data_IF_068512038809
#
_entry.id   IF_068512038809
#
_cell.length_a   1.000
_cell.length_b   1.000
_cell.length_c   1.000
_cell.angle_alpha   90.00
_cell.angle_beta   90.00
_cell.angle_gamma   90.00
#
_symmetry.space_group_name_H-M   'P 1'
#
loop_
_entity.id
_entity.type
_entity.pdbx_description
1 polymer ?
#
# COMPACT_ATOMS: atom_id res chain seq x y z
N UNK A 1 -1.30 -5.54 17.89
CA UNK A 1 -0.97 -5.62 16.15
C UNK A 1 0.43 -5.92 15.98
N UNK A 2 1.22 -5.71 17.05
CA UNK A 2 2.91 -6.60 16.67
C UNK A 2 2.82 -8.19 16.42
N UNK A 3 2.32 -8.69 17.23
CA UNK A 3 2.14 -10.22 17.10
C UNK A 3 2.21 -10.84 15.92
N UNK A 4 1.13 -10.15 15.17
CA UNK A 4 0.93 -10.74 14.11
C UNK A 4 1.50 -9.97 12.92
N UNK A 5 2.49 -9.32 13.18
CA UNK A 5 3.30 -8.29 12.24
C UNK A 5 4.39 -9.26 12.74
N UNK A 6 5.18 -9.69 13.56
CA UNK A 6 6.28 -10.46 13.91
C UNK A 6 6.32 -12.28 13.56
N UNK A 7 4.77 -12.67 13.42
CA UNK A 7 4.17 -13.84 12.97
C UNK A 7 4.45 -14.00 11.21
N UNK A 8 3.98 -12.89 10.57
CA UNK A 8 4.54 -12.55 9.27
C UNK A 8 5.88 -12.55 9.05
N UNK A 9 6.53 -11.57 9.44
CA UNK A 9 7.95 -11.43 9.32
C UNK A 9 9.29 -12.79 9.41
N UNK A 10 8.03 -13.38 10.69
CA UNK A 10 9.25 -14.91 10.62
C UNK A 10 8.51 -15.89 9.53
N UNK A 11 7.52 -15.70 9.12
CA UNK A 11 7.27 -16.05 8.40
C UNK A 11 7.81 -16.24 6.84
N UNK A 12 7.96 -15.06 6.50
CA UNK A 12 8.80 -14.72 5.17
C UNK A 12 10.36 -15.32 5.44
N UNK A 13 10.69 -15.12 6.64
CA UNK A 13 12.28 -15.58 6.75
C UNK A 13 12.61 -17.13 6.83
N UNK A 14 11.41 -17.81 6.92
CA UNK A 14 11.18 -19.17 7.39
C UNK A 14 10.78 -19.95 6.42
N UNK A 15 9.70 -19.73 5.44
CA UNK A 15 9.54 -20.64 4.10
C UNK A 15 10.02 -21.31 3.18
N UNK A 16 9.73 -22.51 2.79
CA UNK A 16 9.69 -23.31 1.56
C UNK A 16 8.55 -23.74 1.25
N UNK A 17 8.21 -24.24 -0.13
CA UNK A 17 7.13 -24.07 -0.81
C UNK A 17 5.99 -24.40 -0.77
N UNK A 18 4.69 -24.04 -0.61
CA UNK A 18 3.62 -24.76 -1.62
C UNK A 18 3.80 -24.95 -2.78
N UNK A 19 3.56 -25.60 -3.61
CA UNK A 19 3.30 -26.17 -4.96
C UNK A 19 4.75 -25.46 -5.70
N UNK A 20 5.07 -26.29 -6.51
CA UNK A 20 6.44 -26.43 -7.66
C UNK A 20 7.31 -24.85 -7.69
N UNK A 21 8.01 -24.99 -7.08
CA UNK A 21 9.41 -24.14 -7.41
C UNK A 21 9.94 -23.04 -6.36
N UNK A 22 9.19 -23.23 -5.41
CA UNK A 22 9.72 -22.34 -4.07
C UNK A 22 11.07 -22.08 -3.71
N UNK A 23 12.15 -21.48 -4.21
CA UNK A 23 13.52 -20.71 -4.11
C UNK A 23 13.78 -19.72 -2.81
N UNK A 24 14.95 -20.13 -1.80
CA UNK A 24 14.56 -19.75 -0.45
C UNK A 24 14.60 -18.09 -0.52
N UNK A 25 14.31 -17.81 0.50
CA UNK A 25 14.22 -15.82 0.83
C UNK A 25 15.73 -15.51 0.38
N UNK A 26 16.02 -14.92 0.52
CA UNK A 26 17.37 -13.84 0.28
C UNK A 26 17.73 -13.83 1.57
N UNK A 27 19.09 -14.07 1.97
CA UNK A 27 20.22 -13.73 3.26
C UNK A 27 19.68 -12.69 3.95
N UNK A 28 19.74 -11.08 2.91
CA UNK A 28 19.34 -10.34 3.60
C UNK A 28 17.96 -9.68 4.38
N UNK A 29 16.87 -10.72 3.43
CA UNK A 29 15.48 -10.43 4.29
C UNK A 29 15.34 -9.94 5.18
N UNK A 30 16.19 -10.89 6.35
CA UNK A 30 15.88 -10.56 7.73
C UNK A 30 16.29 -9.47 8.22
N UNK A 31 17.30 -8.65 8.39
CA UNK A 31 17.70 -7.52 8.23
C UNK A 31 16.92 -5.98 7.57
N UNK A 32 16.42 -6.41 6.84
CA UNK A 32 15.28 -5.11 5.98
C UNK A 32 14.01 -5.42 6.64
N UNK A 33 13.86 -7.19 7.13
CA UNK A 33 12.37 -7.04 8.01
C UNK A 33 12.56 -6.35 9.71
N UNK A 34 13.49 -5.43 9.92
CA UNK A 34 13.64 -4.99 11.37
C UNK A 34 13.37 -3.59 10.91
N UNK A 35 13.52 -3.50 10.24
CA UNK A 35 14.17 -1.97 9.46
C UNK A 35 12.20 -1.35 8.96
N UNK A 36 11.09 -2.28 8.61
CA UNK A 36 10.08 -1.63 7.96
C UNK A 36 9.19 -0.19 8.49
N UNK A 37 9.11 0.64 7.33
CA UNK A 37 9.38 2.20 8.04
C UNK A 37 7.76 1.59 8.52
N UNK A 38 7.55 2.82 10.13
CA UNK A 38 6.24 2.62 10.52
C UNK A 38 5.92 4.35 10.43
N UNK A 39 4.62 4.44 10.50
CA UNK A 39 4.42 5.97 9.69
C UNK A 39 3.97 6.34 11.19
N UNK A 40 4.26 7.32 11.82
CA UNK A 40 4.78 8.43 11.24
C UNK A 40 6.46 8.77 11.05
N UNK A 41 6.94 8.63 9.86
CA UNK A 41 8.64 9.04 9.29
C UNK A 41 8.44 10.33 9.26
N UNK A 42 8.98 11.28 9.76
CA UNK A 42 9.20 12.76 9.23
C UNK A 42 8.87 12.49 8.02
N UNK A 43 7.97 13.05 7.51
CA UNK A 43 7.51 13.72 5.58
C UNK A 43 9.26 14.42 5.07
N UNK A 44 9.62 13.70 4.70
CA UNK A 44 11.15 13.99 4.28
C UNK A 44 11.16 13.84 2.74
N UNK A 45 11.39 14.41 1.90
CA UNK A 45 11.02 13.78 0.18
C UNK A 45 12.41 13.18 0.14
N UNK A 46 12.32 12.37 -0.46
CA UNK A 46 13.75 11.19 -0.80
C UNK A 46 14.53 10.98 0.10
N UNK A 47 14.08 9.76 0.95
CA UNK A 47 15.01 9.48 1.86
C UNK A 47 15.83 8.53 1.12
N UNK A 48 17.05 8.77 1.89
CA UNK A 48 18.61 7.85 1.23
C UNK A 48 17.92 6.38 1.87
N UNK A 49 18.20 5.22 1.35
CA UNK A 49 17.70 4.37 1.33
C UNK A 49 18.36 4.08 3.27
N UNK A 50 17.79 3.30 4.24
CA UNK A 50 17.91 3.00 5.47
C UNK A 50 19.08 1.96 5.60
N UNK A 51 19.27 1.22 4.58
CA UNK A 51 20.42 0.07 4.72
C UNK A 51 20.91 0.43 3.25
N UNK A 52 21.43 1.23 2.60
CA UNK A 52 22.43 1.88 2.14
C UNK A 52 23.24 0.42 1.03
N UNK A 53 23.79 -0.35 1.16
CA UNK A 53 23.83 -1.42 1.07
C UNK A 53 23.21 -2.74 0.57
N UNK A 54 22.21 -2.35 1.04
CA UNK A 54 20.80 -3.57 0.26
C UNK A 54 20.89 -3.28 -0.43
N UNK A 55 20.09 -1.20 -1.35
CA UNK A 55 19.94 -1.31 -2.52
C UNK A 55 20.35 -2.03 -3.55
N UNK A 56 21.64 -2.41 -3.95
CA UNK A 56 22.08 -2.98 -4.75
C UNK A 56 21.71 -4.59 -4.89
N UNK A 57 22.00 -4.73 -3.64
CA UNK A 57 21.44 -6.39 -3.41
C UNK A 57 19.86 -7.09 -3.29
N UNK A 58 18.90 -5.63 -3.24
CA UNK A 58 17.52 -6.11 -3.60
C UNK A 58 17.63 -6.10 -5.19
N UNK A 59 17.89 -5.04 -6.39
CA UNK A 59 18.09 -5.05 -7.52
C UNK A 59 18.71 -5.88 -8.21
N UNK A 60 20.27 -6.50 -7.74
CA UNK A 60 20.33 -7.61 -7.58
C UNK A 60 19.66 -8.87 -7.73
N UNK A 61 18.73 -8.93 -7.20
CA UNK A 61 18.22 -10.26 -6.68
C UNK A 61 17.15 -10.42 -7.97
N UNK A 62 16.54 -9.52 -9.14
CA UNK A 62 16.37 -10.10 -10.36
C UNK A 62 14.38 -10.42 -9.89
N UNK A 63 13.96 -9.85 -8.72
CA UNK A 63 12.58 -10.55 -8.48
C UNK A 63 11.89 -9.91 -9.53
N UNK A 64 10.58 -10.69 -9.11
CA UNK A 64 9.49 -9.45 -9.57
C UNK A 64 9.19 -8.09 -9.10
N UNK A 65 8.96 -7.20 -10.26
CA UNK A 65 9.25 -6.09 -10.04
C UNK A 65 8.71 -4.96 -8.78
N UNK A 66 7.15 -6.07 -8.55
CA UNK A 66 6.08 -5.71 -7.60
C UNK A 66 7.22 -5.90 -6.16
N UNK A 67 7.30 -6.78 -5.93
CA UNK A 67 8.13 -7.36 -4.62
C UNK A 67 9.52 -6.22 -4.59
N UNK A 68 10.45 -6.36 -5.85
CA UNK A 68 11.94 -5.29 -6.11
C UNK A 68 11.31 -3.96 -4.95
N UNK A 69 9.75 -3.20 -5.46
CA UNK A 69 9.20 -2.31 -5.56
C UNK A 69 9.23 -1.90 -4.10
N UNK A 70 8.53 -2.98 -3.58
CA UNK A 70 8.20 -3.32 -2.34
C UNK A 70 9.51 -3.68 -1.12
N UNK A 71 10.14 -4.32 -1.29
CA UNK A 71 11.46 -4.40 -1.04
C UNK A 71 12.77 -2.71 -0.73
N UNK A 72 11.86 -1.64 -1.56
CA UNK A 72 12.90 -0.49 -1.58
C UNK A 72 12.27 0.34 -0.89
N UNK A 73 10.65 0.62 -0.42
CA UNK A 73 9.77 0.93 0.42
C UNK A 73 9.87 0.43 1.67
N UNK A 74 10.38 -1.03 1.66
CA UNK A 74 10.40 -1.33 3.30
C UNK A 74 12.18 -0.94 3.74
N UNK A 75 12.99 -0.91 2.70
CA UNK A 75 13.93 0.05 3.00
C UNK A 75 13.86 1.55 3.07
N UNK A 76 12.67 1.97 3.06
CA UNK A 76 12.85 3.41 2.94
C UNK A 76 13.46 3.98 1.57
N UNK A 77 14.32 3.26 0.78
CA UNK A 77 14.53 3.74 -0.81
C UNK A 77 13.38 4.55 -1.64
N UNK A 78 12.79 5.32 -1.36
CA UNK A 78 11.36 5.74 -1.88
C UNK A 78 12.47 5.97 -3.54
N UNK A 79 13.29 6.23 -4.11
CA UNK A 79 13.51 6.70 -5.31
C UNK A 79 13.68 5.76 -5.97
N UNK A 80 14.17 4.63 -5.70
CA UNK A 80 14.02 3.39 -6.48
C UNK A 80 12.53 2.78 -6.64
N UNK A 81 11.96 2.77 -5.11
CA UNK A 81 10.83 2.20 -5.45
C UNK A 81 9.72 3.18 -6.23
N UNK A 82 9.82 4.63 -6.47
CA UNK A 82 9.09 5.36 -7.23
C UNK A 82 9.63 5.15 -8.64
N UNK A 83 10.77 4.85 -8.98
CA UNK A 83 11.47 4.43 -10.33
C UNK A 83 10.53 3.68 -10.99
N UNK A 84 10.30 1.79 -10.00
CA UNK A 84 9.54 1.20 -10.51
C UNK A 84 8.07 1.28 -10.88
N UNK A 85 7.42 1.50 -9.47
CA UNK A 85 5.62 2.09 -9.35
C UNK A 85 5.22 2.70 -10.94
N UNK A 86 6.26 4.03 -10.98
CA UNK A 86 5.88 5.16 -11.66
C UNK A 86 5.83 4.36 -13.02
N UNK A 87 6.89 3.61 -13.63
CA UNK A 87 7.27 2.28 -14.93
C UNK A 87 6.10 1.51 -14.97
N UNK A 88 5.13 1.15 -14.50
CA UNK A 88 4.19 0.30 -14.29
C UNK A 88 2.74 0.60 -13.81
N UNK A 89 2.81 2.03 -13.95
CA UNK A 89 1.59 2.69 -13.78
C UNK A 89 0.36 1.96 -14.46
N UNK A 90 -0.81 1.83 -14.00
CA UNK A 90 -1.79 1.53 -14.33
C UNK A 90 -1.72 -0.72 -15.11
N UNK A 91 -1.07 -0.80 -14.55
CA UNK A 91 -0.13 -1.99 -15.52
C UNK A 91 -0.28 -3.03 -14.60
N UNK A 92 0.27 -2.95 -13.25
CA UNK A 92 -0.24 -4.13 -12.19
C UNK A 92 -0.67 -3.53 -10.78
N UNK A 93 -1.68 -4.31 -10.48
CA UNK A 93 -2.45 -3.82 -8.98
C UNK A 93 -1.42 -3.98 -8.24
N UNK A 94 -0.55 -5.09 -7.86
CA UNK A 94 0.27 -4.49 -6.81
C UNK A 94 1.28 -3.21 -6.99
N UNK A 95 1.98 -2.92 -8.10
CA UNK A 95 2.58 -2.02 -7.76
C UNK A 95 1.59 -0.45 -7.94
N UNK A 96 0.43 -0.75 -8.11
CA UNK A 96 -0.59 0.26 -8.23
C UNK A 96 -0.70 0.74 -6.54
N UNK A 97 -1.04 -0.63 -6.06
CA UNK A 97 -1.03 -0.31 -4.65
C UNK A 97 0.10 0.12 -4.02
N UNK A 98 1.47 -0.45 -3.93
CA UNK A 98 2.68 0.28 -4.02
C UNK A 98 2.73 1.93 -4.15
N UNK A 99 2.09 1.95 -5.37
CA UNK A 99 2.36 3.42 -4.99
C UNK A 99 1.41 4.01 -4.29
N UNK A 100 0.47 4.09 -3.91
CA UNK A 100 -0.72 4.43 -2.30
C UNK A 100 0.14 4.60 -1.30
N UNK A 101 0.98 3.42 -1.02
CA UNK A 101 1.48 3.37 -0.13
C UNK A 101 2.80 4.42 0.30
N UNK A 102 3.55 4.53 -1.56
CA UNK A 102 4.50 5.34 -1.07
C UNK A 102 4.19 6.71 -1.11
N UNK A 103 3.03 7.24 -1.72
CA UNK A 103 2.34 8.27 -1.49
C UNK A 103 2.14 8.68 -0.20
N UNK A 104 1.65 8.23 0.26
CA UNK A 104 1.28 7.82 1.96
C UNK A 104 3.04 7.85 3.08
N UNK A 105 3.65 7.22 2.45
CA UNK A 105 5.01 7.54 3.11
C UNK A 105 5.92 8.70 2.56
N UNK A 106 5.37 9.51 1.82
CA UNK A 106 5.94 10.96 1.17
C UNK A 106 4.97 11.89 2.11
N UNK A 107 4.00 11.65 2.55
CA UNK A 107 3.09 12.70 3.39
C UNK A 107 2.13 12.89 2.01
N UNK A 108 1.86 12.63 0.88
CA UNK A 108 1.35 13.11 -0.04
C UNK A 108 -0.01 12.50 0.13
N UNK A 109 -1.17 12.23 1.11
CA UNK A 109 -2.07 12.29 1.28
C UNK A 109 -3.34 11.92 0.44
N UNK A 110 -3.33 13.01 -0.79
CA UNK A 110 -4.16 13.69 -1.46
C UNK A 110 -4.10 12.44 -2.73
N UNK A 111 -2.81 12.21 -3.21
CA UNK A 111 -2.29 11.22 -4.34
C UNK A 111 -2.57 9.59 -3.81
N UNK A 112 -1.90 9.50 -2.65
CA UNK A 112 -2.14 8.43 -1.75
C UNK A 112 -4.00 8.07 -1.82
N UNK A 113 -4.79 8.52 -1.55
CA UNK A 113 -6.21 8.26 -1.28
C UNK A 113 -6.61 8.14 -2.71
N UNK A 114 -6.18 9.17 -3.78
CA UNK A 114 -6.29 9.03 -4.96
C UNK A 114 -6.12 7.02 -5.72
N UNK A 115 -4.62 6.90 -5.58
CA UNK A 115 -4.69 5.64 -6.13
C UNK A 115 -5.15 4.59 -5.25
N UNK A 116 -5.41 4.76 -3.72
CA UNK A 116 -6.68 3.76 -3.05
C UNK A 116 -7.72 3.55 -3.25
N UNK A 117 -8.02 4.86 -4.07
CA UNK A 117 -9.86 4.87 -4.93
C UNK A 117 -9.69 4.10 -6.17
N UNK A 118 -8.70 4.14 -6.73
CA UNK A 118 -8.22 3.56 -8.11
C UNK A 118 -8.36 1.86 -7.87
N UNK A 119 -7.62 1.44 -6.85
CA UNK A 119 -7.51 0.38 -6.93
C UNK A 119 -9.17 -0.45 -6.09
N UNK A 120 -9.47 0.43 -5.20
CA UNK A 120 -11.15 0.11 -4.54
C UNK A 120 -12.14 -0.10 -5.76
N UNK A 121 -12.27 0.67 -6.31
CA UNK A 121 -13.45 0.99 -7.63
C UNK A 121 -13.26 -0.36 -8.92
N UNK A 122 -11.78 -0.77 -8.66
CA UNK A 122 -11.48 -1.80 -9.89
C UNK A 122 -11.41 -3.09 -9.35
N UNK A 123 -11.52 -3.24 -8.17
CA UNK A 123 -11.83 -4.64 -7.33
C UNK A 123 -13.39 -4.28 -6.88
N UNK A 124 -13.66 -3.47 -6.67
CA UNK A 124 -15.24 -3.66 -6.15
C UNK A 124 -16.44 -4.40 -7.23
N UNK A 125 -16.84 -5.31 -7.04
CA UNK A 125 -17.58 -6.33 -8.22
C UNK A 125 -16.78 -8.21 -8.01
N UNK A 126 -15.96 -7.90 -7.27
CA UNK A 126 -15.23 -9.72 -7.06
C UNK A 126 -15.86 -10.37 -6.06
N UNK A 127 -17.01 -10.04 -5.01
CA UNK A 127 -17.97 -10.71 -4.40
C UNK A 127 -19.11 -11.07 -5.32
N UNK A 128 -18.94 -12.60 -6.42
CA UNK A 128 -20.02 -13.40 -6.63
C UNK A 128 -20.54 -13.85 -5.96
N UNK A 129 -21.18 -13.67 -4.71
CA UNK A 129 -22.33 -14.90 -4.14
C UNK A 129 -22.84 -15.53 -5.75
N UNK A 130 -22.49 -16.43 -5.46
CA UNK A 130 -23.17 -17.46 -6.57
C UNK A 130 -23.79 -17.76 -8.10
N UNK A 131 -22.93 -16.77 -9.02
CA UNK A 131 -23.61 -17.44 -10.30
C UNK A 131 -22.73 -19.05 -10.63
N UNK A 132 -23.35 -20.19 -10.40
CA UNK A 132 -22.71 -21.59 -10.97
C UNK A 132 -22.59 -21.19 -12.28
N UNK A 133 -22.82 -20.61 -13.13
CA UNK A 133 -22.96 -20.71 -14.44
C UNK A 133 -22.41 -19.87 -15.39
N UNK A 134 -20.90 -19.07 -15.19
CA UNK A 134 -20.49 -18.32 -16.07
C UNK A 134 -19.44 -19.23 -16.77
N UNK A 135 -19.18 -19.86 -17.72
CA UNK A 135 -18.13 -20.27 -18.59
C UNK A 135 -17.24 -19.14 -19.25
N UNK A 136 -16.04 -19.58 -18.54
CA UNK A 136 -14.40 -19.22 -19.62
C UNK A 136 -14.12 -17.83 -19.83
N UNK A 137 -12.92 -17.87 -19.59
CA UNK A 137 -11.74 -16.95 -20.02
C UNK A 137 -12.09 -14.92 -19.43
N UNK A 138 -12.40 -14.84 -18.06
CA UNK A 138 -11.90 -13.90 -17.19
C UNK A 138 -10.97 -13.82 -16.40
N UNK A 139 -9.98 -12.91 -16.48
CA UNK A 139 -8.72 -12.74 -15.54
C UNK A 139 -9.48 -12.84 -14.28
N UNK A 140 -8.18 -13.05 -14.14
CA UNK A 140 -8.47 -13.69 -12.16
C UNK A 140 -9.13 -12.42 -11.30
N UNK A 141 -9.82 -11.95 -10.58
CA UNK A 141 -9.95 -11.00 -9.79
C UNK A 141 -8.70 -10.82 -8.94
N UNK A 142 -8.03 -9.60 -8.61
CA UNK A 142 -7.63 -9.07 -7.58
C UNK A 142 -7.93 -8.48 -6.11
N UNK A 143 -8.31 -10.26 -5.24
CA UNK A 143 -8.80 -10.36 -4.21
C UNK A 143 -8.40 -9.85 -3.06
N UNK A 144 -7.14 -9.31 -3.41
CA UNK A 144 -6.01 -9.15 -2.57
C UNK A 144 -5.82 -8.13 -1.59
N UNK A 145 -6.49 -7.12 -1.95
CA UNK A 145 -7.18 -5.42 -1.79
C UNK A 145 -7.83 -5.80 -0.38
N UNK A 146 -9.41 -6.55 -1.41
CA UNK A 146 -9.97 -7.35 -0.51
C UNK A 146 -9.89 -8.16 1.15
N UNK A 147 -9.09 -8.91 1.50
CA UNK A 147 -8.44 -9.56 1.69
C UNK A 147 -7.56 -8.58 2.81
N UNK A 148 -6.81 -7.52 2.92
CA UNK A 148 -5.92 -7.16 3.51
C UNK A 148 -7.27 -5.77 3.73
N UNK A 149 -7.79 -4.77 3.20
CA UNK A 149 -8.40 -3.63 3.33
C UNK A 149 -10.13 -3.69 3.60
N UNK A 150 -10.91 -3.30 4.48
CA UNK A 150 -12.40 -3.54 4.48
C UNK A 150 -12.53 -2.24 3.37
N UNK A 151 -13.66 -2.60 2.29
CA UNK A 151 -13.77 -1.66 1.13
C UNK A 151 -15.17 -1.98 0.97
N UNK A 152 -15.77 -0.69 0.87
CA UNK A 152 -17.67 -0.57 1.61
C UNK A 152 -17.91 -1.26 0.16
N UNK A 153 -19.29 -1.23 0.25
CA UNK A 153 -19.71 -2.50 -0.93
C UNK A 153 -20.50 -1.68 -1.77
N UNK A 154 -20.25 -0.39 -1.94
CA UNK A 154 -21.20 0.98 -2.92
C UNK A 154 -20.85 1.85 -3.62
N UNK A 155 -21.12 2.42 -5.00
CA UNK A 155 -21.79 3.38 -5.08
C UNK A 155 -22.98 3.17 -5.33
N UNK A 156 -23.54 3.60 -4.21
CA UNK A 156 -24.99 3.61 -3.72
C UNK A 156 -25.94 2.60 -3.00
N UNK A 157 -25.64 2.09 -1.99
CA UNK A 157 -26.16 1.53 -0.86
C UNK A 157 -25.56 1.82 0.51
N UNK A 158 -26.17 3.03 1.28
CA UNK A 158 -25.47 3.80 2.80
C UNK A 158 -25.54 2.82 3.72
N UNK A 159 -24.48 2.05 3.92
CA UNK A 159 -24.17 0.80 4.54
C UNK A 159 -22.50 1.47 5.32
N UNK A 160 -22.51 0.49 6.65
CA UNK A 160 -20.69 -0.04 6.94
C UNK A 160 -19.66 0.80 6.97
N UNK A 161 -19.79 1.90 7.15
CA UNK A 161 -18.02 2.84 7.33
C UNK A 161 -18.35 2.46 8.88
N UNK A 162 -17.51 2.19 9.62
CA UNK A 162 -17.57 1.86 10.89
C UNK A 162 -17.16 3.50 11.70
N UNK A 163 -18.28 4.06 12.36
CA UNK A 163 -17.97 5.13 13.51
C UNK A 163 -16.19 5.09 13.82
N UNK A 164 -15.97 6.44 13.50
CA UNK A 164 -14.72 6.55 14.29
C UNK A 164 -14.55 6.17 15.93
N UNK A 165 -15.97 6.34 16.81
CA UNK A 165 -15.68 5.97 18.13
C UNK A 165 -15.89 4.65 18.74
N UNK A 166 -16.20 4.11 17.52
CA UNK A 166 -16.30 2.23 17.09
C UNK A 166 -14.78 1.87 16.91
N UNK A 167 -13.76 2.25 16.57
CA UNK A 167 -13.03 1.68 15.81
C UNK A 167 -11.33 1.31 17.17
N UNK A 168 -11.46 0.45 17.26
CA UNK A 168 -10.99 -0.52 18.53
C UNK A 168 -9.39 -0.73 18.29
N UNK A 169 -8.72 0.68 18.23
CA UNK A 169 -7.12 0.80 17.84
C UNK A 169 -5.82 0.58 19.02
N UNK A 170 -6.63 0.04 20.18
CA UNK A 170 -5.91 -0.28 21.36
C UNK A 170 -5.66 -1.60 21.53
N UNK A 171 -6.45 -2.35 21.15
CA UNK A 171 -6.36 -3.98 21.09
C UNK A 171 -6.29 -4.46 19.83
N UNK A 172 -5.99 -3.43 18.85
CA UNK A 172 -6.18 -4.16 17.38
C UNK A 172 -4.91 -5.74 16.99
N UNK A 173 -5.06 -6.41 16.88
CA UNK A 173 -4.38 -7.73 16.57
C UNK A 173 -4.60 -8.46 15.14
N UNK A 174 -5.82 -7.29 14.44
CA UNK A 174 -5.77 -8.81 13.46
C UNK A 174 -5.88 -7.88 12.32
N UNK A 175 -6.32 -7.84 10.93
CA UNK A 175 -5.95 -7.41 9.84
C UNK A 175 -7.33 -6.30 9.43
N UNK A 176 -7.11 -5.15 8.61
CA UNK A 176 -7.91 -3.68 8.88
C UNK A 176 -8.62 -4.26 8.24
N UNK A 177 -8.85 -4.97 7.10
CA UNK A 177 -10.73 -5.94 6.90
C UNK A 177 -11.37 -6.04 8.07
N UNK A 178 -10.70 -6.70 9.03
CA UNK A 178 -11.53 -6.95 10.79
C UNK A 178 -11.97 -5.63 11.72
N UNK A 179 -11.28 -4.82 11.17
CA UNK A 179 -11.25 -3.53 11.69
C UNK A 179 -12.80 -2.61 11.05
N UNK A 180 -13.21 -3.42 9.78
CA UNK A 180 -13.72 -2.42 8.95
C UNK A 180 -12.57 -1.03 8.61
N UNK A 181 -11.58 -1.14 8.99
CA UNK A 181 -10.51 0.05 8.56
C UNK A 181 -10.68 0.28 7.08
N UNK A 182 -10.52 0.86 6.07
CA UNK A 182 -10.71 1.39 5.12
C UNK A 182 -8.81 1.89 4.81
N UNK A 183 -8.29 1.95 3.96
CA UNK A 183 -7.33 2.50 3.11
C UNK A 183 -7.24 3.99 3.23
N UNK A 184 -8.34 4.83 3.22
CA UNK A 184 -8.40 5.98 2.93
C UNK A 184 -8.48 6.56 4.44
N UNK A 185 -9.71 5.62 5.57
CA UNK A 185 -9.24 5.83 7.18
C UNK A 185 -7.92 5.54 7.51
N UNK A 186 -7.06 4.76 7.03
CA UNK A 186 -6.07 4.05 7.72
C UNK A 186 -4.74 5.71 7.45
N UNK A 187 -4.92 6.25 5.81
CA UNK A 187 -4.11 7.40 5.26
C UNK A 187 -4.75 8.70 6.17
N UNK A 188 -5.67 8.45 6.90
CA UNK A 188 -6.25 9.92 7.55
C UNK A 188 -6.01 9.73 8.91
N UNK A 189 -5.79 8.47 10.05
CA UNK A 189 -4.97 8.13 11.24
C UNK A 189 -3.61 8.08 10.88
N UNK A 190 -2.34 7.93 9.56
CA UNK A 190 -1.42 8.34 9.63
C UNK A 190 -1.59 9.75 9.61
N UNK A 191 -2.27 10.78 9.06
CA UNK A 191 -1.90 12.24 8.82
C UNK A 191 -2.27 12.76 10.50
N UNK A 192 -3.19 12.27 10.92
CA UNK A 192 -3.61 12.53 12.24
C UNK A 192 -2.82 11.86 13.23
N UNK A 193 -1.96 11.12 13.05
CA UNK A 193 -0.62 10.45 13.94
C UNK A 193 0.69 11.52 14.02
N UNK A 194 0.90 12.10 12.72
CA UNK A 194 1.94 12.70 12.38
C UNK A 194 1.76 13.87 12.95
N UNK A 195 0.56 14.64 13.10
CA UNK A 195 -0.04 15.70 13.38
C UNK A 195 0.20 15.64 15.22
N UNK A 196 -0.15 14.84 15.71
CA UNK A 196 -0.47 14.80 16.91
C UNK A 196 1.41 14.50 17.64
N UNK A 197 2.21 14.13 16.56
CA UNK A 197 3.67 14.14 16.74
C UNK A 197 4.14 15.49 16.87
N UNK A 198 3.91 16.23 15.96
CA UNK A 198 4.25 17.24 15.78
C UNK A 198 3.90 18.36 16.58
N UNK A 199 2.30 18.39 17.24
CA UNK A 199 1.61 19.48 18.56
C UNK A 199 2.61 18.59 19.22
N UNK A 200 3.14 17.48 19.59
CA UNK A 200 3.97 17.47 21.13
C UNK A 200 4.89 17.97 21.12
N UNK A 201 5.90 18.00 19.89
CA UNK A 201 6.98 18.81 19.69
C UNK A 201 7.07 20.29 19.70
N UNK A 202 6.44 20.92 19.42
CA UNK A 202 6.21 22.26 18.88
C UNK A 202 5.43 23.21 19.65
N UNK A 203 5.59 23.97 20.69
CA UNK A 203 5.13 24.57 21.43
C UNK A 203 4.34 26.02 21.06
N UNK A 204 4.46 26.17 19.82
CA UNK A 204 3.99 26.98 18.85
C UNK A 204 2.49 26.45 18.21
N UNK A 205 2.24 25.32 18.44
CA UNK A 205 0.56 24.79 18.39
C UNK A 205 -0.46 24.55 19.18
N UNK A 206 -1.41 25.51 18.66
CA UNK A 206 -2.40 26.22 19.75
C UNK A 206 -3.66 25.23 19.21
N UNK A 207 -4.64 24.66 19.32
CA UNK A 207 -5.75 23.94 19.33
C UNK A 207 -6.65 24.81 17.63
N UNK A 208 -6.42 25.87 17.65
CA UNK A 208 -7.22 27.00 16.36
C UNK A 208 -6.35 26.52 15.18
N UNK A 209 -5.29 26.37 15.63
CA UNK A 209 -3.98 26.34 14.10
C UNK A 209 -4.13 24.22 13.67
N UNK A 210 -4.29 23.73 14.79
CA UNK A 210 -4.67 22.10 14.68
C UNK A 210 -5.95 22.03 14.06
N UNK A 211 -7.43 22.71 14.26
CA UNK A 211 -8.59 22.47 13.83
C UNK A 211 -8.43 22.87 12.36
N UNK A 212 -7.49 24.27 12.25
CA UNK A 212 -7.24 24.59 10.77
C UNK A 212 -6.53 23.26 9.59
N UNK A 213 -5.56 22.44 10.29
CA UNK A 213 -4.93 21.49 9.50
C UNK A 213 -5.76 20.48 9.41
N UNK A 214 -6.82 20.17 10.03
CA UNK A 214 -8.25 18.82 9.81
C UNK A 214 -8.90 19.54 8.43
N UNK A 215 -9.26 20.92 8.80
CA UNK A 215 -10.38 20.84 7.57
C UNK A 215 -9.47 20.86 6.39
N UNK A 216 -8.24 21.52 6.11
CA UNK A 216 -7.92 21.60 5.11
C UNK A 216 -6.79 20.39 4.62
N UNK A 217 -7.17 18.85 5.78
CA UNK A 217 -6.64 17.58 5.24
C UNK A 217 -8.15 17.71 4.75
N UNK A 218 -8.91 17.40 4.84
CA UNK A 218 -10.51 16.75 4.69
C UNK A 218 -10.54 17.49 3.09
N UNK A 219 -10.46 18.93 3.09
CA UNK A 219 -10.87 19.63 1.86
C UNK A 219 -9.81 19.19 0.69
N UNK A 220 -9.00 19.04 1.51
CA UNK A 220 -7.45 18.57 -0.09
C UNK A 220 -7.99 17.20 -0.36
N UNK A 221 -7.86 16.06 0.65
CA UNK A 221 -7.85 15.05 0.73
C UNK A 221 -9.28 14.20 -0.03
N UNK A 222 -10.32 14.77 0.56
CA UNK A 222 -11.57 14.08 0.96
C UNK A 222 -12.77 14.75 -0.03
N UNK A 223 -12.82 16.01 -0.12
CA UNK A 223 -13.89 17.06 -0.98
C UNK A 223 -13.31 17.53 -2.16
N UNK A 224 -11.89 17.58 -2.48
CA UNK A 224 -11.21 17.96 -3.79
C UNK A 224 -11.46 16.90 -4.57
N UNK A 225 -11.76 15.72 -4.95
CA UNK A 225 -11.70 14.87 -5.62
C UNK A 225 -13.26 13.73 -5.51
N UNK A 226 -13.80 14.17 -6.95
CA UNK A 226 -15.68 13.65 -6.23
C UNK A 226 -15.52 12.03 -6.61
N UNK A 227 -14.59 11.19 -6.82
CA UNK A 227 -14.32 10.23 -6.86
C UNK A 227 -13.92 9.79 -5.49
N UNK A 228 -12.98 10.11 -4.49
CA UNK A 228 -12.94 10.32 -2.93
C UNK A 228 -14.30 10.13 -2.13
N UNK A 229 -14.85 11.31 -2.79
CA UNK A 229 -15.88 11.93 -1.93
C UNK A 229 -17.26 10.55 -1.97
N UNK A 230 -17.41 10.56 -3.31
CA UNK A 230 -18.14 9.24 -3.57
C UNK A 230 -18.09 7.89 -2.74
N UNK A 231 -16.55 7.44 -2.93
CA UNK A 231 -16.15 6.64 -2.06
C UNK A 231 -16.96 5.67 -0.61
N UNK A 232 -17.25 7.29 0.02
CA UNK A 232 -17.86 7.06 1.48
C UNK A 232 -16.78 6.29 2.10
N UNK A 233 -15.08 6.12 1.21
CA UNK A 233 -14.56 5.42 2.62
C UNK A 233 -13.20 6.12 3.33
N UNK A 234 -13.55 7.44 2.85
CA UNK A 234 -12.57 8.47 4.00
C UNK A 234 -13.28 9.16 5.38
N UNK A 235 -13.13 9.34 6.44
CA UNK A 235 -13.44 10.26 7.07
C UNK A 235 -13.35 11.00 7.26
N UNK A 236 -14.86 11.41 7.79
CA UNK A 236 -15.77 13.18 8.22
C UNK A 236 -14.64 13.90 8.82
N UNK A 237 -15.05 15.42 8.63
CA UNK A 237 -14.27 16.38 9.48
C UNK A 237 -14.48 15.63 10.29
N UNK A 238 -15.91 15.70 11.40
CA UNK A 238 -16.31 15.42 12.66
C UNK A 238 -15.44 13.85 13.30
N UNK A 239 -15.32 13.12 12.52
CA UNK A 239 -14.41 11.77 12.57
C UNK A 239 -12.80 11.72 13.05
N UNK A 240 -12.13 12.96 12.28
CA UNK A 240 -10.54 13.47 12.49
C UNK A 240 -10.64 14.04 13.40
N UNK A 241 -11.51 15.07 13.74
CA UNK A 241 -11.13 15.85 15.74
C UNK A 241 -11.69 14.80 16.51
N UNK A 242 -12.20 13.51 16.53
CA UNK A 242 -12.84 12.66 17.60
C UNK A 242 -10.92 11.88 17.58
N UNK A 243 -10.91 10.76 16.15
CA UNK A 243 -9.61 10.26 16.18
C UNK A 243 -8.36 11.12 16.66
N UNK A 244 -8.51 12.34 16.26
CA UNK A 244 -7.31 13.31 16.91
C UNK A 244 -6.91 13.35 18.30
N UNK A 245 -8.03 13.45 18.92
CA UNK A 245 -7.83 13.72 20.34
C UNK A 245 -7.79 12.13 21.49
N UNK A 246 -8.46 10.81 20.26
CA UNK A 246 -7.88 9.66 21.08
C UNK A 246 -6.35 9.65 20.77
N UNK A 247 -5.96 9.92 19.56
CA UNK A 247 -3.94 9.36 18.93
C UNK A 247 -3.60 10.79 19.70
N UNK A 248 -3.61 11.88 20.43
CA UNK A 248 -3.10 12.70 21.49
C UNK A 248 -2.97 12.26 23.01
N UNK A 249 -3.89 11.06 23.00
CA UNK A 249 -3.92 10.83 24.78
C UNK A 249 -3.86 9.65 24.51
N UNK A 250 -3.09 8.57 23.41
CA UNK A 250 -2.83 7.25 23.54
C UNK A 250 -1.92 6.98 22.84
N UNK A 251 -0.71 6.59 23.24
CA UNK A 251 0.61 5.65 22.63
C UNK A 251 0.11 4.68 22.00
N UNK A 252 -0.75 3.76 22.92
CA UNK A 252 -0.90 2.83 22.08
C UNK A 252 -2.04 2.77 20.69
N UNK A 253 -2.65 3.93 20.98
CA UNK A 253 -3.31 3.99 19.49
C UNK A 253 -2.54 4.34 18.48
N UNK A 254 -1.49 5.08 18.95
CA UNK A 254 -0.85 5.61 17.65
C UNK A 254 0.86 4.53 17.16
N UNK A 255 0.58 3.55 18.53
CA UNK A 255 1.66 2.54 17.58
C UNK A 255 1.08 1.52 17.20
N UNK A 256 -0.01 1.19 17.55
CA UNK A 256 -1.00 0.47 16.33
C UNK A 256 -1.23 1.31 14.61
N UNK A 257 -1.54 2.79 14.69
CA UNK A 257 -1.42 3.51 13.65
C UNK A 257 -0.02 2.94 12.77
N UNK A 258 1.17 3.39 13.50
CA UNK A 258 2.51 2.54 12.88
C UNK A 258 2.55 0.98 12.63
N UNK A 259 2.05 0.42 13.62
CA UNK A 259 1.91 -0.82 12.95
C UNK A 259 0.97 -1.79 11.95
N UNK A 260 -0.07 -0.77 11.58
CA UNK A 260 -0.75 -0.63 10.71
C UNK A 260 0.05 -0.75 9.28
N UNK A 261 0.72 0.45 9.16
CA UNK A 261 1.96 0.82 8.14
C UNK A 261 2.51 -0.37 8.00
N UNK A 262 3.43 -0.92 9.02
CA UNK A 262 4.37 -1.58 8.69
C UNK A 262 3.82 -2.92 8.77
N UNK A 263 2.17 -3.80 8.66
CA UNK A 263 1.97 -4.98 8.30
C UNK A 263 0.88 -4.76 7.03
N UNK A 264 0.90 -3.44 6.58
CA UNK A 264 0.90 -3.36 4.92
C UNK A 264 1.61 -3.93 4.03
N UNK A 265 2.67 -3.26 4.26
CA UNK A 265 4.10 -3.89 3.29
C UNK A 265 4.65 -4.73 3.83
N UNK A 266 4.63 -5.58 5.06
CA UNK A 266 4.69 -7.05 5.47
C UNK A 266 3.86 -8.24 4.56
N UNK A 267 2.49 -7.51 4.42
CA UNK A 267 1.42 -8.55 4.26
C UNK A 267 1.50 -8.78 2.78
N UNK A 268 2.02 -7.35 2.16
CA UNK A 268 1.79 -7.51 0.72
C UNK A 268 2.98 -8.09 -0.05
N UNK A 269 4.23 -8.21 0.46
CA UNK A 269 5.48 -9.14 0.09
C UNK A 269 4.74 -10.46 0.62
N UNK A 270 4.51 -10.79 1.65
CA UNK A 270 4.08 -11.94 1.57
C UNK A 270 3.21 -12.69 0.34
N UNK A 271 1.84 -11.72 0.26
CA UNK A 271 0.69 -11.80 -0.68
C UNK A 271 1.60 -12.60 -2.30
N UNK A 272 2.63 -11.36 -2.45
CA UNK A 272 3.64 -11.01 -3.64
C UNK A 272 4.18 -12.76 -3.75
N UNK A 273 4.61 -13.04 -2.69
CA UNK A 273 5.60 -14.24 -3.16
C UNK A 273 4.67 -15.38 -2.40
N UNK A 274 3.38 -15.88 -2.06
CA UNK A 274 2.96 -16.58 -2.92
C UNK A 274 2.42 -16.68 -3.77
N UNK A 275 2.12 -15.57 -4.91
CA UNK A 275 1.59 -15.56 -6.43
C UNK A 275 2.62 -15.72 -7.23
N UNK A 276 4.19 -15.06 -6.77
CA UNK A 276 5.49 -15.07 -7.73
C UNK A 276 6.66 -15.57 -7.34
N UNK A 277 6.47 -16.17 -6.09
CA UNK A 277 7.87 -17.11 -5.37
C UNK A 277 8.85 -15.55 -5.37
N UNK A 278 10.21 -16.38 -4.65
CA UNK A 278 11.30 -15.76 -4.19
C UNK A 278 12.66 -16.34 -5.33
N UNK A 279 12.22 -16.25 -6.81
CA UNK A 279 12.50 -16.39 -7.75
C UNK A 279 13.30 -14.96 -8.80
N UNK A 280 14.25 -15.33 -9.36
CA UNK A 280 14.82 -14.65 -9.95
C UNK A 280 13.66 -14.48 -11.62
N UNK A 281 13.61 -13.38 -12.01
CA UNK A 281 12.47 -13.30 -13.09
C UNK A 281 13.69 -12.48 -14.47
N UNK A 282 13.47 -13.48 -15.69
CA UNK A 282 13.98 -13.00 -16.72
C UNK A 282 13.58 -11.81 -17.20
N UNK A 283 13.68 -11.34 -18.24
CA UNK A 283 13.06 -9.92 -18.77
C UNK A 283 11.96 -10.92 -19.49
N UNK A 284 11.79 -11.20 -20.26
CA UNK A 284 10.32 -12.35 -20.47
C UNK A 284 9.83 -12.41 -19.45
N UNK A 285 10.00 -12.97 -18.23
CA UNK A 285 9.29 -13.63 -17.51
C UNK A 285 8.64 -12.32 -16.91
N UNK A 286 9.44 -10.63 -16.99
CA UNK A 286 8.73 -9.69 -16.66
C UNK A 286 8.21 -9.02 -17.17
N UNK A 287 7.81 -9.15 -18.29
CA UNK A 287 7.44 -8.87 -19.24
C UNK A 287 5.77 -9.54 -19.55
N UNK A 288 5.64 -10.98 -19.13
CA UNK A 288 4.63 -11.77 -19.18
C UNK A 288 3.72 -11.44 -17.73
N UNK A 289 4.91 -11.23 -16.59
CA UNK A 289 4.22 -11.06 -15.49
C UNK A 289 3.66 -9.94 -15.02
N UNK A 290 3.59 -8.63 -15.85
CA UNK A 290 3.06 -7.25 -16.51
C UNK A 290 1.96 -7.03 -16.75
N UNK A 291 1.66 -8.17 -17.65
CA UNK A 291 0.80 -8.80 -18.49
C UNK A 291 -0.39 -8.99 -17.89
N UNK A 292 -0.17 -10.01 -17.50
CA UNK A 292 -1.11 -10.57 -16.22
C UNK A 292 -1.93 -9.83 -15.59
N UNK A 293 -1.07 -9.41 -14.68
CA UNK A 293 -1.35 -8.16 -13.82
C UNK A 293 -2.02 -6.75 -14.39
N UNK A 294 -1.96 -6.64 -15.79
CA UNK A 294 -2.59 -5.52 -16.18
C UNK A 294 -4.14 -5.37 -16.21
N UNK A 295 -4.92 -4.09 -16.15
CA UNK A 295 -6.33 -3.78 -16.15
C UNK A 295 -6.77 -3.56 -17.16
N UNK A 296 -8.12 -4.00 -17.75
CA UNK A 296 -8.62 -3.53 -18.58
C UNK A 296 -8.68 -2.36 -19.41
N UNK A 297 -8.22 -1.47 -18.56
CA UNK A 297 -7.80 0.30 -18.88
C UNK A 297 -6.76 0.58 -19.44
N UNK A 298 -5.56 -0.28 -19.41
CA UNK A 298 -4.29 -0.89 -20.41
C UNK A 298 -4.92 -1.43 -21.43
N UNK A 299 -5.73 -2.29 -21.70
CA UNK A 299 -6.59 -2.76 -22.84
C UNK A 299 -7.19 -1.74 -23.60
N UNK A 300 -7.53 -0.21 -23.20
CA UNK A 300 -8.38 0.78 -23.80
C UNK A 300 -7.43 1.75 -24.62
N UNK A 301 -5.97 1.81 -23.70
CA UNK A 301 -5.27 2.52 -23.34
C UNK A 301 -3.99 2.16 -25.01
N UNK A 302 -4.37 3.34 -26.29
CA UNK A 302 -3.22 2.76 -27.40
C UNK A 302 -1.57 2.10 -26.87
N UNK A 303 -1.10 1.43 -28.30
CA UNK A 303 -0.06 0.58 -28.14
C UNK A 303 1.41 1.89 -28.13
N UNK A 304 1.15 3.03 -28.33
CA UNK A 304 2.39 3.96 -27.66
C UNK A 304 2.18 3.70 -26.14
N UNK A 305 1.56 3.81 -25.49
CA UNK A 305 1.80 3.82 -23.66
C UNK A 305 2.10 2.09 -23.27
N UNK A 306 2.07 1.18 -23.93
CA UNK A 306 2.10 -0.50 -24.23
C UNK A 306 3.17 -0.66 -24.38
N UNK A 307 4.08 -0.06 -25.47
CA UNK A 307 5.57 0.29 -25.78
C UNK A 307 6.59 0.98 -25.36
N UNK A 308 5.95 2.32 -24.52
CA UNK A 308 7.13 2.20 -23.22
C UNK A 308 7.18 2.15 -21.90
N UNK A 309 6.22 1.40 -21.43
CA UNK A 309 6.55 0.32 -20.27
C UNK A 309 7.09 -0.71 -20.47
N UNK A 310 7.33 -1.32 -21.78
CA UNK A 310 7.94 -2.25 -22.05
C UNK A 310 9.37 -1.92 -22.40
N UNK A 311 9.49 -1.05 -23.16
CA UNK A 311 11.01 -0.52 -23.07
C UNK A 311 11.67 -0.19 -22.19
N UNK A 312 11.04 0.39 -21.17
CA UNK A 312 11.65 1.28 -20.06
C UNK A 312 11.93 0.68 -19.03
N UNK A 313 11.86 -0.38 -18.90
CA UNK A 313 12.39 -0.99 -17.48
C UNK A 313 13.47 -1.98 -18.12
N UNK A 314 13.57 -2.29 -19.28
CA UNK A 314 14.68 -3.81 -20.09
C UNK A 314 14.92 -2.45 -21.32
N UNK A 315 15.95 -2.59 -21.36
CA UNK A 315 16.54 -2.36 -22.68
C UNK A 315 16.45 -3.90 -23.95
N UNK A 316 15.55 -3.80 -24.33
CA UNK A 316 15.22 -5.27 -24.87
C UNK A 316 17.01 -6.23 -26.00
N UNK A 317 17.82 -4.55 -26.22
CA UNK A 317 18.55 -5.08 -26.98
C UNK A 317 20.12 -5.34 -26.42
N UNK A 318 20.04 -4.70 -24.98
CA UNK A 318 21.24 -4.78 -24.21
C UNK A 318 21.40 -5.50 -23.05
N UNK A 319 20.18 -5.95 -22.42
CA UNK A 319 19.81 -6.88 -21.34
C UNK A 319 19.84 -6.47 -19.82
N UNK A 320 19.98 -5.23 -19.93
CA UNK A 320 20.83 -4.47 -18.36
C UNK A 320 19.49 -3.35 -18.18
N UNK A 321 19.13 -3.40 -16.79
CA UNK A 321 18.11 -2.61 -15.98
C UNK A 321 18.90 -1.79 -15.63
N UNK A 322 18.45 -0.50 -15.94
CA UNK A 322 19.12 0.85 -15.43
C UNK A 322 18.37 1.48 -14.57
N UNK A 323 18.73 1.43 -13.84
CA UNK A 323 18.81 2.24 -12.40
C UNK A 323 19.13 3.85 -12.66
#
# INVERSE_FOLDING_TARGET
MNKRLDELKSTLVQAPPAASQATKPPQWLGELLKSVPGLPADAVPHNRPKHAHLQSAIAAASLHPAIEACLHLINSDLYSAHFLVRKAQGGSRYLDWLHAVLHKLEGDFRNAKMWYTDLGNTNAGSRSQADDNKKTDETPAFGRFHEFWFVPTCNGGRGSQKRADSLELASCNDLPNCLELTAHGHTDLVFLTSLAVKAASSNAVNDNSVTGEFAKHHADTTLAEDKIKLSQSAFGLQDLQLLYRLLTHSTSCRDTVRSLSQLELVWMIGAMVQDFGWRAYTIADTVDALKVESTPAYQSEGDARKAKASNMVLNPGQGQRKF
#
